data_IF_193061868210
#
_entry.id   IF_193061868210
#
_cell.length_a   1.000
_cell.length_b   1.000
_cell.length_c   1.000
_cell.angle_alpha   90.00
_cell.angle_beta   90.00
_cell.angle_gamma   90.00
#
_symmetry.space_group_name_H-M   'P 1'
#
loop_
_entity.id
_entity.type
_entity.pdbx_description
1 polymer ?
#
# COMPACT_ATOMS: atom_id res chain seq x y z
N UNK A 1 22.33 -26.90 4.14
CA UNK A 1 21.07 -25.87 4.26
C UNK A 1 21.11 -24.22 4.58
N UNK A 2 22.21 -23.37 4.42
CA UNK A 2 22.58 -22.23 4.53
C UNK A 2 22.84 -21.55 2.89
N UNK A 3 23.56 -22.70 1.93
CA UNK A 3 23.69 -22.71 0.49
C UNK A 3 22.38 -22.72 -0.10
N UNK A 4 20.96 -23.58 0.49
CA UNK A 4 19.76 -23.35 -0.46
C UNK A 4 18.95 -22.47 -0.12
N UNK A 5 18.98 -22.19 1.04
CA UNK A 5 18.38 -20.63 1.04
C UNK A 5 19.15 -19.98 0.32
N UNK A 6 20.33 -19.33 0.49
CA UNK A 6 20.83 -18.05 -0.74
C UNK A 6 20.32 -18.57 -2.02
N UNK A 7 20.43 -19.78 -2.63
CA UNK A 7 19.85 -20.39 -4.11
C UNK A 7 18.48 -19.66 -4.17
N UNK A 8 17.87 -20.10 -2.77
CA UNK A 8 15.83 -19.67 -3.14
C UNK A 8 16.00 -18.08 -3.18
N UNK A 9 16.59 -17.62 -1.80
CA UNK A 9 16.43 -16.30 -2.23
C UNK A 9 17.28 -15.19 -3.39
N UNK A 10 18.07 -15.64 -4.39
CA UNK A 10 18.85 -15.09 -4.95
C UNK A 10 17.73 -15.76 -6.53
N UNK A 11 16.95 -16.48 -6.54
CA UNK A 11 15.91 -16.68 -7.52
C UNK A 11 14.52 -15.78 -7.12
N UNK A 12 14.28 -15.58 -6.03
CA UNK A 12 13.05 -14.73 -5.52
C UNK A 12 13.79 -13.39 -6.26
N UNK A 13 14.82 -12.92 -5.78
CA UNK A 13 15.01 -11.52 -6.01
C UNK A 13 15.35 -11.32 -7.53
N UNK A 14 15.75 -12.03 -8.43
CA UNK A 14 15.63 -12.19 -10.03
C UNK A 14 14.05 -12.09 -10.54
N UNK A 15 13.37 -12.76 -9.79
CA UNK A 15 12.01 -12.80 -10.47
C UNK A 15 11.34 -11.62 -10.01
N UNK A 16 11.48 -10.78 -8.67
CA UNK A 16 11.21 -9.64 -8.63
C UNK A 16 11.32 -8.65 -9.42
N UNK A 17 12.86 -8.88 -9.49
CA UNK A 17 13.22 -7.61 -10.38
C UNK A 17 13.03 -7.60 -11.98
N UNK A 18 12.23 -8.61 -12.25
CA UNK A 18 11.84 -8.89 -13.53
C UNK A 18 10.54 -8.94 -13.59
N UNK A 19 9.33 -8.47 -12.54
CA UNK A 19 8.04 -8.76 -12.30
C UNK A 19 8.11 -6.84 -12.33
N UNK A 20 9.12 -6.27 -11.67
CA UNK A 20 9.64 -4.98 -11.70
C UNK A 20 9.31 -4.45 -12.97
N UNK A 21 10.45 -4.98 -13.87
CA UNK A 21 10.96 -4.60 -14.80
C UNK A 21 9.46 -4.80 -16.39
N UNK A 22 9.39 -5.88 -16.07
CA UNK A 22 8.19 -6.11 -17.13
C UNK A 22 7.00 -5.62 -16.75
N UNK A 23 6.34 -5.36 -15.52
CA UNK A 23 5.16 -4.74 -15.77
C UNK A 23 5.06 -3.19 -15.60
N UNK A 24 5.31 -2.78 -14.08
CA UNK A 24 5.17 -1.42 -13.80
C UNK A 24 5.92 -0.12 -14.95
N UNK A 25 7.13 -0.63 -15.23
CA UNK A 25 8.25 -0.13 -16.26
C UNK A 25 7.51 0.08 -17.53
N UNK A 26 7.21 -0.21 -18.38
CA UNK A 26 6.27 -0.29 -19.56
C UNK A 26 4.82 0.42 -19.44
N UNK A 27 4.40 0.40 -18.39
CA UNK A 27 2.73 1.45 -18.02
C UNK A 27 3.64 2.90 -17.45
N UNK A 28 4.68 2.83 -17.15
CA UNK A 28 5.53 4.48 -17.11
C UNK A 28 5.69 5.22 -17.95
N UNK A 29 6.09 3.87 -18.71
CA UNK A 29 6.67 4.50 -20.58
C UNK A 29 5.28 5.00 -20.92
N UNK A 30 4.00 4.33 -21.02
CA UNK A 30 2.93 4.40 -21.51
C UNK A 30 2.55 6.00 -20.80
N UNK A 31 2.20 5.89 -19.84
CA UNK A 31 2.14 7.31 -19.06
C UNK A 31 2.94 8.04 -19.13
N UNK A 32 3.93 7.98 -19.64
CA UNK A 32 4.90 9.45 -19.79
C UNK A 32 4.63 9.67 -21.26
N UNK A 33 4.27 8.96 -21.92
CA UNK A 33 3.72 9.25 -23.41
C UNK A 33 2.49 10.10 -23.54
N UNK A 34 1.80 9.51 -22.74
CA UNK A 34 0.16 10.17 -22.65
C UNK A 34 -0.08 11.49 -22.04
N UNK A 35 0.78 11.90 -21.01
CA UNK A 35 1.15 12.91 -20.27
C UNK A 35 1.63 13.75 -21.56
N UNK A 36 2.74 13.08 -21.99
CA UNK A 36 3.83 14.38 -23.42
C UNK A 36 2.56 14.33 -24.14
N UNK A 37 1.30 13.58 -24.47
CA UNK A 37 0.05 14.22 -25.78
C UNK A 37 -0.83 14.58 -25.00
N UNK A 38 -1.43 14.80 -23.98
CA UNK A 38 -2.08 15.44 -23.38
C UNK A 38 -1.17 16.91 -23.05
N UNK A 39 0.06 17.48 -22.64
CA UNK A 39 0.64 18.62 -22.70
C UNK A 39 0.46 19.29 -24.49
N UNK A 40 0.45 18.72 -25.56
CA UNK A 40 0.51 18.80 -26.94
C UNK A 40 -0.81 19.54 -27.05
N UNK A 41 -2.17 19.03 -26.64
CA UNK A 41 -2.82 19.25 -26.24
C UNK A 41 -3.95 20.63 -25.32
N UNK A 42 -3.11 21.09 -24.96
CA UNK A 42 -3.53 21.92 -23.46
C UNK A 42 -4.40 23.42 -24.43
N UNK A 43 -3.23 23.64 -25.78
CA UNK A 43 -3.99 25.06 -26.16
C UNK A 43 -5.43 24.60 -27.22
N UNK A 44 -5.98 23.05 -27.18
CA UNK A 44 -6.75 22.38 -28.22
C UNK A 44 -8.30 22.27 -27.27
N UNK A 45 -8.67 21.19 -27.73
CA UNK A 45 -9.90 20.71 -26.98
C UNK A 45 -10.05 20.22 -25.51
N UNK A 46 -10.27 21.31 -24.95
CA UNK A 46 -10.97 20.70 -22.94
C UNK A 46 -10.81 19.61 -22.87
N UNK A 47 -11.96 18.89 -23.43
CA UNK A 47 -12.48 17.51 -23.58
C UNK A 47 -11.18 16.60 -23.75
N UNK A 48 -10.86 16.48 -25.04
CA UNK A 48 -9.86 15.81 -25.21
C UNK A 48 -7.95 15.49 -23.85
N UNK A 49 -8.23 17.07 -23.54
CA UNK A 49 -7.19 17.42 -22.38
C UNK A 49 -7.80 16.24 -21.30
N UNK A 50 -9.06 16.79 -21.06
CA UNK A 50 -9.36 15.89 -19.77
C UNK A 50 -9.45 14.58 -20.08
N UNK A 51 -10.01 14.07 -20.62
CA UNK A 51 -9.85 12.15 -20.99
C UNK A 51 -8.44 11.84 -21.21
N UNK A 52 -7.57 12.54 -21.49
CA UNK A 52 -6.28 12.33 -21.42
C UNK A 52 -5.33 12.04 -19.87
N UNK A 53 -5.74 12.96 -19.44
CA UNK A 53 -5.30 13.04 -18.15
C UNK A 53 -5.91 12.09 -16.88
N UNK A 54 -7.50 12.53 -17.05
CA UNK A 54 -8.36 10.62 -16.48
C UNK A 54 -7.51 9.42 -17.01
N UNK A 55 -7.33 9.67 -18.27
CA UNK A 55 -6.78 8.08 -18.33
C UNK A 55 -5.11 7.79 -17.87
N UNK A 56 -4.40 9.09 -17.99
CA UNK A 56 -3.30 9.22 -17.35
C UNK A 56 -3.46 8.62 -15.67
N UNK A 57 -4.76 9.38 -14.50
CA UNK A 57 -4.41 9.09 -12.93
C UNK A 57 -4.52 7.47 -13.70
N UNK A 58 -5.64 7.28 -14.30
CA UNK A 58 -6.22 6.05 -13.89
C UNK A 58 -4.48 4.71 -14.29
N UNK A 59 -4.71 4.97 -15.43
CA UNK A 59 -2.93 3.59 -15.58
C UNK A 59 -1.80 4.02 -14.31
N UNK A 60 -1.91 5.67 -13.63
CA UNK A 60 -0.93 5.30 -12.72
C UNK A 60 -1.28 5.19 -11.64
N UNK A 61 -2.59 4.75 -10.90
CA UNK A 61 -3.17 4.03 -10.07
C UNK A 61 -2.59 2.52 -10.13
N UNK A 62 -3.10 2.06 -11.41
CA UNK A 62 -3.12 0.33 -11.53
C UNK A 62 -1.82 0.08 -11.29
N UNK A 63 -0.72 1.04 -12.08
CA UNK A 63 0.76 0.93 -11.53
C UNK A 63 1.34 0.83 -10.45
N UNK A 64 0.47 2.18 -9.48
CA UNK A 64 1.01 1.42 -7.83
C UNK A 64 0.03 0.38 -7.27
N UNK A 65 -0.86 0.26 -7.61
CA UNK A 65 -1.30 -1.28 -7.30
C UNK A 65 -0.46 -2.31 -7.63
N UNK A 66 -0.25 -2.41 -8.66
CA UNK A 66 0.79 -3.66 -9.06
C UNK A 66 2.62 -3.45 -7.88
N UNK A 67 2.62 -2.29 -8.05
CA UNK A 67 4.16 -2.03 -7.71
C UNK A 67 3.51 -2.63 -5.93
N UNK A 68 2.64 -2.18 -4.90
CA UNK A 68 2.18 -2.47 -3.79
C UNK A 68 1.97 -4.19 -3.57
N UNK A 69 1.00 -4.61 -4.91
CA UNK A 69 1.20 -6.35 -5.02
C UNK A 69 2.88 -7.09 -5.16
N UNK A 70 3.42 -6.43 -5.81
CA UNK A 70 4.87 -7.20 -5.59
C UNK A 70 5.55 -6.72 -4.69
N UNK A 71 5.27 -5.49 -3.84
CA UNK A 71 5.75 -5.36 -2.73
C UNK A 71 5.84 -6.17 -1.63
N UNK A 72 4.30 -6.83 -1.31
CA UNK A 72 3.70 -7.36 -0.38
C UNK A 72 4.45 -8.45 0.29
N UNK A 73 5.28 -8.94 -0.87
CA UNK A 73 5.92 -9.69 -0.10
C UNK A 73 7.69 -9.65 0.69
N UNK A 74 7.76 -8.14 0.44
CA UNK A 74 8.77 -7.55 1.35
C UNK A 74 8.63 -6.09 2.17
N UNK A 75 8.90 -6.48 3.35
CA UNK A 75 8.84 -5.72 4.33
C UNK A 75 9.56 -4.59 4.24
N UNK A 76 8.99 -3.48 4.23
CA UNK A 76 9.68 -2.30 3.95
C UNK A 76 10.62 -2.33 5.31
N UNK A 77 11.88 -1.75 4.89
CA UNK A 77 12.65 -1.33 5.73
C UNK A 77 12.76 -0.84 7.45
N UNK A 78 11.51 0.47 7.22
CA UNK A 78 11.10 0.89 8.88
C UNK A 78 10.76 -0.13 9.74
N UNK A 79 9.81 -1.63 9.15
CA UNK A 79 9.36 -2.05 9.51
C UNK A 79 10.70 -3.73 10.53
N UNK A 80 11.23 -3.84 9.08
CA UNK A 80 12.67 -4.68 9.95
C UNK A 80 13.47 -3.75 10.85
N UNK A 81 13.68 -2.75 10.42
CA UNK A 81 14.86 -2.33 11.77
C UNK A 81 14.11 -1.16 12.97
N UNK A 82 12.84 -0.89 12.59
CA UNK A 82 11.90 -0.13 14.01
C UNK A 82 11.16 -0.82 14.31
N UNK A 83 10.42 -1.82 14.02
CA UNK A 83 9.26 -2.93 13.93
C UNK A 83 7.44 -2.09 13.97
N UNK A 84 6.61 -2.86 14.20
CA UNK A 84 5.53 -2.72 13.86
C UNK A 84 4.64 -0.92 14.53
N UNK A 85 5.03 -0.90 15.66
CA UNK A 85 4.64 0.81 15.95
C UNK A 85 5.58 1.61 15.06
N UNK A 86 6.73 1.60 14.81
CA UNK A 86 7.26 3.01 13.87
C UNK A 86 6.87 2.89 12.27
N UNK A 87 6.76 1.70 12.09
CA UNK A 87 6.20 1.61 10.62
C UNK A 87 4.92 2.16 10.55
N UNK A 88 3.89 2.10 11.41
CA UNK A 88 2.36 2.07 11.61
C UNK A 88 2.42 3.78 12.20
N UNK A 89 3.32 4.56 12.53
CA UNK A 89 3.14 6.06 12.90
C UNK A 89 3.85 6.55 11.72
N UNK A 90 4.26 5.97 10.84
CA UNK A 90 5.16 6.10 9.46
C UNK A 90 3.95 6.31 8.44
N UNK A 91 3.20 5.17 8.15
CA UNK A 91 2.19 5.43 7.59
C UNK A 91 0.88 6.73 8.01
N UNK A 92 0.60 6.88 9.30
CA UNK A 92 -0.21 7.17 9.89
C UNK A 92 0.28 9.23 9.33
N UNK A 93 1.42 9.27 9.40
CA UNK A 93 1.77 10.95 9.24
C UNK A 93 1.94 11.40 7.51
N UNK A 94 1.97 9.72 6.53
CA UNK A 94 1.55 10.13 5.40
C UNK A 94 0.26 9.98 4.78
N UNK A 95 -0.63 9.48 5.35
CA UNK A 95 -2.15 9.47 5.46
C UNK A 95 -2.79 11.24 4.79
N UNK A 96 -3.29 11.53 4.09
CA UNK A 96 -3.62 12.59 3.70
C UNK A 96 -5.18 12.97 4.50
N UNK A 97 -5.54 11.83 5.40
CA UNK A 97 -6.89 12.17 6.23
C UNK A 97 -5.77 11.95 7.55
N UNK A 98 -6.09 13.10 8.66
CA UNK A 98 -5.92 12.98 9.85
C UNK A 98 -6.07 11.37 10.29
N UNK A 99 -5.13 10.90 11.26
CA UNK A 99 -5.06 9.51 11.60
C UNK A 99 -4.59 9.89 13.41
N UNK A 100 -5.35 9.51 14.05
CA UNK A 100 -5.19 8.92 15.78
C UNK A 100 -4.89 7.19 15.22
N UNK A 101 -3.42 6.98 15.64
CA UNK A 101 -2.68 5.99 15.94
C UNK A 101 -2.83 5.07 17.64
N UNK A 102 -3.16 4.26 18.14
CA UNK A 102 -3.14 3.69 19.20
C UNK A 102 -2.19 2.43 19.09
N UNK A 103 -1.35 1.67 19.87
CA UNK A 103 -1.00 0.75 19.30
C UNK A 103 0.08 0.22 20.60
N UNK A 104 -0.60 -1.06 21.01
CA UNK A 104 -0.07 -1.42 22.21
C UNK A 104 1.56 -1.12 22.94
N UNK A 105 1.87 -0.57 23.67
CA UNK A 105 3.40 -0.53 24.21
C UNK A 105 3.87 -1.56 24.29
N UNK A 106 3.52 -2.51 24.32
CA UNK A 106 4.28 -4.56 24.82
C UNK A 106 4.88 -4.63 23.22
N UNK A 107 4.23 -4.19 22.20
CA UNK A 107 4.67 -4.41 21.00
C UNK A 107 6.34 -3.64 20.50
N UNK A 108 5.97 -2.36 20.70
CA UNK A 108 7.16 -1.75 21.02
C UNK A 108 8.46 -2.09 21.81
N UNK A 109 8.38 -3.17 22.70
CA UNK A 109 9.22 -4.10 23.19
C UNK A 109 9.70 -4.88 22.47
N UNK A 110 11.39 -5.10 22.93
CA UNK A 110 11.90 -6.39 22.14
C UNK A 110 10.58 -7.51 22.65
N UNK A 111 10.76 -8.40 23.72
CA UNK A 111 9.87 -9.05 24.47
C UNK A 111 8.58 -9.15 23.72
N UNK A 112 8.05 -8.30 23.09
CA UNK A 112 6.52 -8.29 22.46
C UNK A 112 6.32 -8.04 21.24
N UNK A 113 8.17 -8.47 20.40
CA UNK A 113 8.02 -8.09 19.03
C UNK A 113 6.78 -9.43 17.98
N UNK A 114 6.70 -9.40 17.39
CA UNK A 114 5.84 -10.22 16.69
C UNK A 114 6.39 -11.25 16.10
N UNK A 115 5.99 -12.16 15.11
CA UNK A 115 6.41 -12.39 14.07
C UNK A 115 6.46 -12.10 12.91
N UNK A 116 8.13 -11.83 12.12
CA UNK A 116 8.30 -10.96 10.90
C UNK A 116 6.78 -11.40 9.72
N UNK A 117 6.17 -12.48 9.72
CA UNK A 117 5.12 -12.41 8.84
C UNK A 117 3.83 -11.77 9.33
N UNK A 118 3.82 -11.82 10.70
CA UNK A 118 2.25 -10.99 11.33
C UNK A 118 2.53 -9.61 11.06
N UNK A 119 3.69 -9.31 11.73
CA UNK A 119 4.10 -7.96 11.60
C UNK A 119 4.05 -7.44 10.04
N UNK A 120 4.44 -7.98 8.95
CA UNK A 120 4.51 -7.99 7.50
C UNK A 120 2.59 -7.67 7.29
N UNK A 121 1.74 -8.65 7.49
CA UNK A 121 0.10 -8.48 7.40
C UNK A 121 -0.41 -7.14 8.16
N UNK A 122 -0.18 -7.18 9.10
CA UNK A 122 -0.99 -5.99 9.87
C UNK A 122 -0.11 -4.65 8.97
N UNK A 123 1.37 -4.31 8.59
CA UNK A 123 1.49 -3.64 8.50
C UNK A 123 0.88 -3.09 6.72
N UNK A 124 0.81 -4.38 5.74
CA UNK A 124 -0.10 -3.51 4.94
C UNK A 124 -1.68 -4.07 4.81
N UNK A 125 -2.08 -4.85 5.66
CA UNK A 125 -3.39 -4.66 6.07
C UNK A 125 -4.14 -2.86 6.29
N UNK A 126 -2.96 -2.66 7.14
CA UNK A 126 -3.09 -0.86 8.12
C UNK A 126 -3.30 0.13 6.57
N UNK A 127 -2.29 -0.17 5.78
CA UNK A 127 -1.54 0.47 4.55
C UNK A 127 -2.61 0.44 3.46
N UNK A 128 -3.44 -0.74 3.63
CA UNK A 128 -4.29 -0.71 2.36
C UNK A 128 -5.87 0.18 2.88
N UNK A 129 -6.04 0.04 3.99
CA UNK A 129 -6.62 0.51 4.68
C UNK A 129 -7.41 1.91 4.79
N UNK A 130 -5.70 2.58 4.97
CA UNK A 130 -5.96 3.48 5.13
C UNK A 130 -5.26 4.54 3.23
N UNK A 131 -4.95 3.63 2.93
CA UNK A 131 -5.50 4.24 1.12
C UNK A 131 -6.51 4.47 0.81
N UNK A 132 -7.66 2.97 1.36
CA UNK A 132 -9.26 2.92 0.63
C UNK A 132 -9.53 4.07 1.63
N UNK A 133 -9.36 4.57 2.82
CA UNK A 133 -10.25 5.94 3.05
C UNK A 133 -9.81 6.70 2.44
N UNK A 134 -8.32 7.31 2.19
CA UNK A 134 -7.65 8.35 1.83
C UNK A 134 -8.43 8.73 0.52
N UNK A 135 -8.70 7.21 -0.85
CA UNK A 135 -9.34 7.37 -1.68
C UNK A 135 -11.01 7.55 -1.97
N UNK A 136 -11.18 7.14 -0.99
CA UNK A 136 -13.23 6.50 -1.37
C UNK A 136 -13.76 6.79 0.09
N UNK A 137 -13.75 7.19 1.29
CA UNK A 137 -14.24 7.33 2.37
C UNK A 137 -15.29 8.70 2.24
N UNK A 138 -14.06 9.59 1.91
CA UNK A 138 -14.46 11.27 1.87
C UNK A 138 -14.27 11.63 3.49
N UNK A 139 -13.61 10.89 3.96
CA UNK A 139 -13.57 11.15 6.02
C UNK A 139 -12.87 12.25 6.28
N UNK A 140 -13.22 12.90 7.21
CA UNK A 140 -12.13 13.96 7.64
C UNK A 140 -11.16 13.11 8.80
N UNK A 141 -11.32 12.06 9.28
CA UNK A 141 -10.86 11.62 10.31
C UNK A 141 -10.84 10.03 10.50
N UNK A 142 -9.73 9.33 10.91
CA UNK A 142 -9.91 8.35 10.49
C UNK A 142 -8.87 7.45 12.17
N UNK A 143 -9.26 6.45 13.12
CA UNK A 143 -8.66 6.05 14.14
C UNK A 143 -8.23 4.36 13.75
N UNK A 144 -6.96 4.59 14.16
CA UNK A 144 -6.35 2.85 14.11
C UNK A 144 -5.68 2.28 15.40
N UNK A 145 -6.56 1.14 15.94
CA UNK A 145 -5.87 0.46 16.77
C UNK A 145 -5.40 -0.85 16.54
N UNK A 146 -4.05 -0.85 17.82
CA UNK A 146 -3.18 -2.51 17.53
C UNK A 146 -3.27 -2.72 18.60
N UNK A 147 -4.19 -3.96 19.30
CA UNK A 147 -3.78 -4.43 20.29
C UNK A 147 -3.36 -5.52 20.52
N UNK A 148 -2.50 -6.17 21.09
CA UNK A 148 -1.88 -7.29 21.46
C UNK A 148 -2.50 -8.36 22.36
N UNK A 149 -3.11 -9.29 22.35
CA UNK A 149 -3.95 -10.67 22.71
C UNK A 149 -3.55 -12.37 23.10
N UNK A 150 -3.50 -12.72 23.41
CA UNK A 150 -3.15 -14.27 23.83
C UNK A 150 -3.48 -14.96 22.76
N UNK A 151 -1.98 -15.63 21.73
CA UNK A 151 -2.10 -15.90 20.91
C UNK A 151 -3.30 -14.90 19.86
N UNK A 152 -3.26 -13.87 19.72
CA UNK A 152 -3.99 -13.17 18.65
C UNK A 152 -3.30 -11.50 18.37
N UNK A 153 -3.31 -10.80 17.27
CA UNK A 153 -3.33 -9.38 17.27
C UNK A 153 -4.83 -9.44 16.56
N UNK A 154 -5.03 -7.91 17.53
CA UNK A 154 -6.48 -7.01 17.07
C UNK A 154 -6.11 -6.03 15.63
N UNK A 155 -6.40 -5.43 15.52
CA UNK A 155 -6.40 -4.11 13.89
C UNK A 155 -7.39 -3.75 14.04
N UNK A 156 -8.05 -2.07 14.49
CA UNK A 156 -9.72 -1.91 14.37
C UNK A 156 -8.93 -1.03 13.53
N UNK A 157 -9.42 -0.39 12.55
CA UNK A 157 -9.70 0.60 11.74
C UNK A 157 -11.15 1.51 11.36
N UNK A 158 -11.13 2.37 11.58
CA UNK A 158 -12.41 3.54 11.93
C UNK A 158 -12.20 4.44 11.22
N UNK A 159 -13.31 4.78 9.96
CA UNK A 159 -13.13 6.62 9.52
C UNK A 159 -14.96 7.23 9.88
N UNK A 160 -14.51 8.38 9.81
CA UNK A 160 -15.65 9.23 9.72
C UNK A 160 -16.61 9.49 8.67
N UNK A 161 -16.19 8.96 7.83
CA UNK A 161 -16.33 8.94 6.28
C UNK A 161 -18.19 8.56 5.88
N UNK A 162 -18.13 8.64 4.39
CA UNK A 162 -19.81 8.21 4.35
C UNK A 162 -19.85 6.39 3.61
N UNK A 163 -18.86 6.20 4.11
CA UNK A 163 -18.64 4.48 3.52
C UNK A 163 -18.62 4.55 1.91
N UNK A 164 -18.90 3.16 1.28
CA UNK A 164 -19.01 3.24 -0.03
C UNK A 164 -18.16 2.28 -0.35
N UNK A 165 -16.82 1.82 0.21
CA UNK A 165 -15.92 0.89 -0.10
C UNK A 165 -17.17 -0.19 -0.51
N UNK A 166 -17.23 -1.06 -2.02
CA UNK A 166 -17.85 -2.51 -2.20
C UNK A 166 -16.73 -2.74 -3.15
N UNK A 167 -16.87 -4.70 -2.23
CA UNK A 167 -15.86 -5.45 -3.23
C UNK A 167 -16.05 -5.73 -4.64
N UNK A 168 -17.21 -5.35 -5.49
CA UNK A 168 -17.10 -4.98 -6.57
C UNK A 168 -16.36 -3.98 -7.65
N UNK A 169 -15.59 -3.24 -6.71
CA UNK A 169 -14.74 -2.09 -7.18
C UNK A 169 -13.57 -2.38 -6.78
N UNK A 170 -12.93 -3.06 -6.02
CA UNK A 170 -11.46 -2.55 -6.00
C UNK A 170 -11.05 -4.12 -5.18
N UNK A 171 -9.66 -4.13 -5.74
CA UNK A 171 -8.69 -5.78 -5.56
C UNK A 171 -8.03 -5.52 -4.44
N UNK A 172 -8.20 -4.75 -3.47
CA UNK A 172 -8.03 -4.78 -1.79
C UNK A 172 -8.66 -5.49 -1.10
N UNK A 173 -9.69 -5.85 -1.05
CA UNK A 173 -10.76 -6.67 -0.36
C UNK A 173 -11.17 -7.74 -0.57
N UNK A 174 -10.40 -7.91 -1.87
CA UNK A 174 -10.72 -9.67 -2.19
C UNK A 174 -9.45 -10.63 -1.55
N UNK A 175 -8.60 -9.76 -0.85
CA UNK A 175 -7.47 -10.81 -0.25
C UNK A 175 -6.95 -11.08 1.04
N UNK A 176 -8.52 -10.73 1.59
CA UNK A 176 -8.86 -10.98 3.02
C UNK A 176 -9.52 -11.71 3.70
N UNK A 177 -9.94 -12.98 3.25
CA UNK A 177 -10.16 -13.81 3.11
C UNK A 177 -9.35 -15.39 3.64
#
# INVERSE_FOLDING_TARGET
>A
QKAAAASAEATALRRLERDIHDGPQQRLIRLSMDLSRARQHVDGDQDVLRAALDEAVSQTQETLDELRALSRGIAPPVLTDRGLPSALAALAVRCTVPVELTVDPELGMPAGRLDAAVETTVYFAVAEALTNIAKHSGAAHCWVSVANGPGRIAVEIVDDGDGGAHLAKGHGLAGLD
#
